data_IF_667739103582
#
_entry.id   IF_667739103582
#
_cell.length_a   1.000
_cell.length_b   1.000
_cell.length_c   1.000
_cell.angle_alpha   90.00
_cell.angle_beta   90.00
_cell.angle_gamma   90.00
#
_symmetry.space_group_name_H-M   'P 1'
#
loop_
_entity.id
_entity.type
_entity.pdbx_description
1 polymer ?
#
# COMPACT_ATOMS: atom_id res chain seq x y z
N UNK A 1 -16.30 -10.88 6.58
CA UNK A 1 -14.92 -11.03 5.87
C UNK A 1 -14.14 -9.87 5.46
N UNK A 2 -13.03 -9.44 5.71
CA UNK A 2 -12.87 -8.05 5.48
C UNK A 2 -11.75 -8.30 4.79
N UNK A 3 -11.64 -7.96 3.69
CA UNK A 3 -10.65 -7.86 2.05
C UNK A 3 -10.04 -6.50 2.07
N UNK A 4 -8.51 -7.44 2.57
CA UNK A 4 -7.47 -6.03 2.31
C UNK A 4 -6.95 -6.35 1.27
N UNK A 5 -6.36 -5.30 0.53
CA UNK A 5 -5.37 -5.22 -0.58
C UNK A 5 -3.97 -5.12 -0.53
N UNK A 6 -3.12 -5.57 -0.51
CA UNK A 6 -1.76 -5.06 -1.22
C UNK A 6 -1.30 -4.78 -2.47
N UNK A 7 -0.66 -3.50 -3.05
CA UNK A 7 -0.31 -3.31 -4.31
C UNK A 7 1.07 -2.90 -4.44
N UNK A 8 1.94 -3.95 -5.06
CA UNK A 8 3.16 -3.21 -5.30
C UNK A 8 3.73 -3.28 -6.75
N UNK A 9 4.36 -2.71 -7.28
CA UNK A 9 4.96 -2.62 -8.52
C UNK A 9 5.97 -4.21 -9.07
N UNK A 10 6.42 -4.56 -7.85
CA UNK A 10 7.49 -5.78 -7.77
C UNK A 10 7.23 -6.31 -6.77
N UNK A 11 6.88 -7.69 -6.13
CA UNK A 11 6.62 -8.41 -5.51
C UNK A 11 7.87 -9.51 -5.94
N UNK A 12 8.74 -9.20 -4.66
CA UNK A 12 10.39 -9.26 -4.86
C UNK A 12 10.69 -9.74 -3.40
N UNK A 13 12.04 -10.33 -3.76
CA UNK A 13 12.98 -10.20 -2.63
C UNK A 13 13.74 -9.02 -1.63
N UNK A 14 12.48 -7.84 -1.36
CA UNK A 14 12.33 -6.82 -0.66
C UNK A 14 12.07 -7.01 0.89
N UNK A 15 12.75 -6.32 1.49
CA UNK A 15 12.38 -5.56 2.98
C UNK A 15 10.52 -4.90 2.88
N UNK A 16 9.98 -4.57 2.29
CA UNK A 16 8.94 -3.85 2.23
C UNK A 16 8.33 -5.86 1.73
N UNK A 17 8.39 -6.31 0.86
CA UNK A 17 7.60 -7.47 0.15
C UNK A 17 8.05 -8.76 1.66
N UNK A 18 8.86 -8.75 2.43
CA UNK A 18 9.38 -9.45 3.61
C UNK A 18 8.27 -9.35 4.81
N UNK A 19 8.12 -7.93 5.02
CA UNK A 19 7.67 -7.23 5.66
C UNK A 19 5.45 -7.92 5.86
N UNK A 20 5.30 -7.32 4.37
CA UNK A 20 3.88 -7.52 4.30
C UNK A 20 3.73 -9.24 3.50
N UNK A 21 4.59 -9.89 3.19
CA UNK A 21 4.11 -11.45 3.19
C UNK A 21 4.48 -12.12 4.65
N UNK A 22 4.78 -11.36 5.66
CA UNK A 22 4.68 -12.04 6.97
C UNK A 22 3.68 -11.36 7.26
N UNK A 23 2.94 -10.50 7.34
CA UNK A 23 1.56 -10.26 8.06
C UNK A 23 0.70 -10.38 7.20
N UNK A 24 0.48 -10.71 5.91
CA UNK A 24 -0.74 -11.15 5.14
C UNK A 24 -0.99 -12.43 5.41
N UNK A 25 0.48 -13.18 5.87
CA UNK A 25 0.38 -15.02 5.74
C UNK A 25 -0.39 -14.95 7.50
N UNK A 26 -0.37 -14.21 8.17
CA UNK A 26 -0.67 -13.95 9.43
C UNK A 26 -1.95 -14.41 9.80
N UNK A 27 -2.90 -12.90 8.83
CA UNK A 27 -4.26 -12.43 8.61
C UNK A 27 -4.69 -13.82 7.29
N UNK A 28 -4.24 -14.54 6.79
CA UNK A 28 -4.73 -15.41 5.77
C UNK A 28 -4.91 -17.03 6.78
N UNK A 29 -4.61 -16.74 8.22
CA UNK A 29 -4.70 -17.51 8.87
C UNK A 29 -5.91 -17.43 10.05
N UNK A 30 -6.64 -16.40 9.88
CA UNK A 30 -7.76 -15.73 10.69
C UNK A 30 -8.92 -15.36 9.24
N UNK A 31 -9.78 -16.47 10.09
CA UNK A 31 -11.04 -16.40 9.18
C UNK A 31 -11.44 -15.54 8.98
N UNK A 32 -11.38 -14.16 9.76
CA UNK A 32 -11.92 -12.94 9.69
C UNK A 32 -11.54 -12.13 8.47
N UNK A 33 -10.38 -12.42 7.64
CA UNK A 33 -9.52 -11.82 6.74
C UNK A 33 -9.89 -12.78 5.63
N UNK A 34 -9.53 -11.61 4.30
CA UNK A 34 -8.96 -12.29 3.02
C UNK A 34 -8.25 -11.32 2.33
N UNK A 35 -6.72 -11.93 2.43
CA UNK A 35 -5.75 -10.70 2.03
C UNK A 35 -5.32 -11.29 0.48
N UNK A 36 -4.76 -10.16 0.08
CA UNK A 36 -4.47 -10.15 -1.51
C UNK A 36 -3.31 -9.28 -1.88
N UNK A 37 -2.42 -9.81 -2.77
CA UNK A 37 -1.48 -8.62 -2.95
C UNK A 37 -1.54 -8.82 -4.59
N UNK A 38 -1.82 -7.79 -5.36
CA UNK A 38 -1.53 -7.00 -6.29
C UNK A 38 -0.16 -6.93 -7.01
N UNK A 39 0.61 -7.24 -8.39
CA UNK A 39 1.50 -6.83 -8.23
C UNK A 39 1.61 -6.62 -10.25
N UNK A 40 2.69 -5.89 -10.82
CA UNK A 40 3.01 -5.69 -11.70
C UNK A 40 3.99 -6.61 -12.37
N UNK A 41 5.18 -7.02 -11.77
CA UNK A 41 5.99 -7.89 -11.75
C UNK A 41 5.99 -8.77 -10.84
N UNK A 42 6.75 -9.68 -11.01
CA UNK A 42 6.74 -10.47 -10.10
C UNK A 42 8.26 -11.35 -10.09
N UNK A 43 8.84 -11.46 -8.96
CA UNK A 43 10.45 -12.07 -8.95
C UNK A 43 10.50 -13.27 -7.42
N UNK A 44 11.62 -13.93 -7.31
CA UNK A 44 11.87 -14.57 -6.22
C UNK A 44 11.56 -13.82 -5.42
N UNK A 45 10.81 -14.59 -4.13
CA UNK A 45 9.97 -13.75 -2.63
C UNK A 45 11.26 -14.73 -2.01
N UNK A 46 11.26 -13.93 -0.89
CA UNK A 46 11.89 -13.83 0.64
C UNK A 46 11.05 -14.93 1.11
N UNK A 47 9.97 -14.77 1.66
CA UNK A 47 9.37 -16.18 1.96
C UNK A 47 7.66 -16.38 1.10
N UNK A 48 7.78 -17.84 1.55
CA UNK A 48 6.07 -18.27 0.89
C UNK A 48 4.97 -17.30 1.00
N UNK A 49 4.40 -17.36 0.23
CA UNK A 49 2.97 -16.70 0.33
C UNK A 49 1.85 -17.69 0.77
N UNK A 50 0.94 -17.59 1.35
CA UNK A 50 -0.12 -18.57 1.86
C UNK A 50 -1.81 -17.78 1.31
N UNK A 51 -1.03 -16.53 0.75
CA UNK A 51 -2.54 -15.70 0.26
C UNK A 51 -2.61 -15.74 -1.18
N UNK A 52 -3.70 -15.15 -1.52
CA UNK A 52 -3.39 -14.72 -2.74
C UNK A 52 -2.84 -13.85 -4.08
N UNK A 53 -2.29 -14.52 -4.78
CA UNK A 53 -1.05 -12.98 -5.48
C UNK A 53 -1.48 -13.01 -6.91
N UNK A 54 -1.94 -12.04 -7.00
CA UNK A 54 -2.91 -12.05 -8.69
C UNK A 54 -2.16 -10.12 -9.57
N UNK A 55 -2.21 -10.49 -10.30
CA UNK A 55 -1.24 -9.47 -11.63
C UNK A 55 -2.32 -8.24 -11.47
N UNK A 56 -1.60 -7.15 -11.21
CA UNK A 56 -2.83 -5.91 -11.27
C UNK A 56 -3.89 -5.78 -12.52
N UNK A 57 -3.76 -6.01 -13.35
CA UNK A 57 -4.89 -5.92 -13.92
C UNK A 57 -6.66 -7.02 -13.44
N UNK A 58 -6.67 -7.73 -12.37
CA UNK A 58 -7.21 -8.10 -11.51
C UNK A 58 -7.93 -7.25 -11.00
N UNK A 59 -7.40 -6.07 -10.59
CA UNK A 59 -7.63 -5.07 -9.47
C UNK A 59 -8.89 -4.56 -9.73
N UNK A 60 -9.15 -3.57 -10.79
CA UNK A 60 -10.69 -3.44 -11.29
C UNK A 60 -11.72 -4.26 -10.45
N UNK A 61 -11.75 -5.66 -10.03
CA UNK A 61 -13.10 -6.38 -9.33
C UNK A 61 -12.65 -6.19 -7.89
N UNK A 62 -11.96 -5.53 -7.56
CA UNK A 62 -11.44 -5.27 -6.04
C UNK A 62 -12.24 -4.46 -5.40
N UNK A 63 -12.99 -5.06 -4.36
CA UNK A 63 -14.12 -4.29 -3.27
C UNK A 63 -13.71 -4.47 -1.81
N UNK A 64 -12.94 -3.43 -1.69
CA UNK A 64 -12.14 -3.16 0.23
C UNK A 64 -11.31 -2.29 0.09
N UNK A 65 -10.40 -2.86 1.10
CA UNK A 65 -9.05 -1.94 2.01
C UNK A 65 -8.35 -1.99 0.62
N UNK A 66 -7.54 -1.31 0.33
CA UNK A 66 -6.51 -1.05 -0.90
C UNK A 66 -5.34 -0.18 -0.18
N UNK A 67 -4.15 -0.98 -0.43
CA UNK A 67 -2.84 -0.23 0.51
C UNK A 67 -1.67 -0.66 -0.41
N UNK A 68 -1.40 0.67 -1.29
CA UNK A 68 -0.77 0.73 -2.08
C UNK A 68 0.97 1.33 -2.05
N UNK A 69 1.73 1.18 -2.45
CA UNK A 69 3.10 1.10 -1.95
C UNK A 69 4.03 1.49 -2.66
N UNK A 70 3.60 1.97 -3.73
CA UNK A 70 4.25 3.20 -5.01
C UNK A 70 3.60 4.47 -5.45
N UNK A 71 4.13 5.60 -5.65
CA UNK A 71 3.28 6.87 -6.73
C UNK A 71 2.54 6.29 -8.00
N UNK A 72 3.05 5.00 -8.46
CA UNK A 72 2.82 4.78 -9.49
C UNK A 72 1.61 3.71 -9.35
N UNK A 73 1.46 2.94 -8.25
CA UNK A 73 0.08 1.88 -7.67
C UNK A 73 -0.62 2.53 -7.18
N UNK A 74 -0.73 4.03 -6.83
CA UNK A 74 -1.45 4.39 -6.10
C UNK A 74 -1.72 5.11 -6.82
N UNK A 75 -1.62 5.94 -8.16
CA UNK A 75 -1.94 6.77 -9.42
C UNK A 75 -2.82 5.46 -9.98
N UNK A 76 -2.76 4.16 -10.21
CA UNK A 76 -3.19 3.14 -10.60
C UNK A 76 -4.88 2.91 -10.30
N UNK A 77 -4.53 3.03 -8.53
CA UNK A 77 -5.60 2.64 -7.52
C UNK A 77 -6.71 3.87 -7.64
N UNK A 78 -6.24 4.89 -7.60
CA UNK A 78 -6.90 6.17 -8.23
C UNK A 78 -7.82 6.27 -8.98
N UNK A 79 -6.84 5.79 -10.74
CA UNK A 79 -7.82 6.24 -11.66
C UNK A 79 -8.76 4.63 -11.86
N UNK A 80 -8.84 3.56 -11.44
CA UNK A 80 -9.54 2.41 -11.06
C UNK A 80 -10.52 2.51 -10.54
N UNK A 81 -11.95 2.79 -11.39
CA UNK A 81 -13.11 3.00 -10.51
C UNK A 81 -13.85 1.44 -10.34
N UNK A 82 -13.28 1.30 -8.65
CA UNK A 82 -13.48 0.39 -8.36
C UNK A 82 -14.50 0.80 -6.80
N UNK A 83 -14.86 0.23 -6.07
CA UNK A 83 -15.39 0.44 -4.32
C UNK A 83 -14.51 0.46 -3.87
N UNK A 84 -13.32 0.20 -3.92
CA UNK A 84 -12.28 0.06 -2.90
C UNK A 84 -12.03 1.18 -1.48
N UNK A 85 -11.51 1.04 -0.55
CA UNK A 85 -10.92 2.51 -0.21
C UNK A 85 -9.38 2.46 -0.05
N UNK A 86 -9.17 3.51 -0.70
CA UNK A 86 -7.66 3.92 -0.78
C UNK A 86 -6.57 4.21 -0.09
N UNK A 87 -5.35 3.56 0.47
CA UNK A 87 -4.35 4.45 0.89
C UNK A 87 -3.05 3.73 0.34
N UNK A 88 -2.25 5.24 0.50
CA UNK A 88 -0.44 4.69 -0.35
C UNK A 88 0.08 4.83 1.12
N UNK A 89 0.74 3.67 1.49
CA UNK A 89 1.66 3.52 2.46
C UNK A 89 3.31 3.72 1.88
N UNK A 90 3.45 5.25 2.38
CA UNK A 90 4.72 5.42 2.03
C UNK A 90 5.81 4.63 3.01
N UNK A 91 6.21 3.07 2.40
CA UNK A 91 7.37 2.80 2.81
C UNK A 91 8.74 3.41 2.32
N UNK A 92 9.06 3.99 1.41
CA UNK A 92 9.83 4.99 0.88
C UNK A 92 9.70 6.11 0.03
N UNK A 93 10.27 7.01 0.26
CA UNK A 93 10.35 8.59 -0.38
C UNK A 93 10.79 8.44 -1.69
N UNK A 94 10.23 7.48 -2.71
CA UNK A 94 10.68 7.03 -4.11
C UNK A 94 11.40 8.03 -4.57
N UNK A 95 10.77 9.16 -4.73
CA UNK A 95 10.81 10.60 -5.40
C UNK A 95 12.66 11.51 -5.00
N UNK A 96 12.82 10.60 -3.72
CA UNK A 96 14.22 11.54 -3.19
C UNK A 96 15.45 11.04 -3.78
N UNK A 97 15.10 9.47 -4.34
CA UNK A 97 15.71 9.19 -4.99
C UNK A 97 15.86 8.71 -6.28
N UNK A 98 14.85 8.80 -6.76
CA UNK A 98 15.00 8.31 -8.06
C UNK A 98 14.20 9.49 -8.75
N UNK A 99 14.37 10.71 -9.51
CA UNK A 99 14.13 12.12 -10.20
C UNK A 99 12.59 11.27 -10.60
N UNK A 100 11.83 11.95 -10.19
CA UNK A 100 9.87 12.09 -10.43
C UNK A 100 9.63 13.01 -11.42
N UNK A 101 8.87 13.47 -12.10
CA UNK A 101 8.18 14.58 -12.37
C UNK A 101 7.23 15.10 -10.99
N UNK A 102 7.51 16.21 -10.35
CA UNK A 102 7.22 16.88 -9.56
C UNK A 102 5.76 16.81 -9.27
N UNK A 103 4.52 17.64 -10.50
CA UNK A 103 3.33 17.32 -10.72
C UNK A 103 2.84 16.24 -10.57
N UNK A 104 3.74 14.66 -11.03
CA UNK A 104 3.31 13.89 -11.18
C UNK A 104 3.01 13.49 -9.91
N UNK A 105 3.92 13.31 -8.68
CA UNK A 105 3.93 12.96 -7.50
C UNK A 105 3.15 13.45 -6.51
N UNK A 106 2.88 15.14 -7.42
CA UNK A 106 1.85 16.03 -6.18
C UNK A 106 1.01 15.56 -6.44
N UNK A 107 0.49 15.25 -7.55
CA UNK A 107 -1.06 14.66 -8.40
C UNK A 107 -2.08 13.70 -7.05
N UNK A 108 -0.55 12.97 -7.44
CA UNK A 108 -0.96 11.50 -6.32
C UNK A 108 -0.93 12.36 -4.80
N UNK A 109 0.01 12.58 -4.04
CA UNK A 109 -0.06 12.88 -2.98
C UNK A 109 -1.07 13.44 -2.33
N UNK A 110 -1.87 14.74 -3.46
CA UNK A 110 -2.62 15.50 -3.10
C UNK A 110 -4.27 14.91 -3.28
N UNK A 111 -3.93 14.11 -3.59
CA UNK A 111 -5.78 13.52 -4.50
C UNK A 111 -6.73 12.89 -3.31
N UNK A 112 -7.70 13.43 -2.86
CA UNK A 112 -8.81 13.04 -2.42
C UNK A 112 -9.10 11.94 -1.87
N UNK A 113 -9.02 11.16 -2.68
CA UNK A 113 -9.75 9.34 -2.83
C UNK A 113 -8.52 8.79 -2.52
N UNK A 114 -7.32 8.89 -2.01
CA UNK A 114 -6.43 8.34 -1.29
C UNK A 114 -5.69 9.04 -0.04
N UNK A 115 -5.64 8.28 1.02
CA UNK A 115 -5.05 8.89 1.91
C UNK A 115 -3.89 7.75 2.38
N UNK A 116 -2.76 9.40 3.15
CA UNK A 116 -1.55 8.16 3.29
C UNK A 116 -1.58 8.22 4.23
N UNK A 117 -0.92 6.84 4.69
CA UNK A 117 -0.10 6.38 5.76
C UNK A 117 1.49 6.71 5.57
N UNK A 118 2.15 6.81 6.75
CA UNK A 118 3.47 6.97 7.17
C UNK A 118 4.82 5.80 7.66
N UNK A 119 5.64 5.30 7.49
CA UNK A 119 5.91 4.68 8.27
C UNK A 119 6.70 5.18 9.72
N UNK A 120 6.71 6.06 10.00
CA UNK A 120 7.01 6.64 11.06
C UNK A 120 6.54 8.25 10.86
N UNK A 121 7.00 8.83 12.42
CA UNK A 121 6.72 10.46 12.63
C UNK A 121 7.64 11.01 12.05
N UNK A 122 8.66 10.95 11.93
CA UNK A 122 9.55 12.01 10.50
C UNK A 122 8.95 11.62 9.52
N UNK A 123 8.53 10.29 8.89
CA UNK A 123 8.10 10.43 7.51
C UNK A 123 7.12 11.18 7.32
N UNK A 124 5.82 11.68 8.73
CA UNK A 124 5.14 12.01 8.71
C UNK A 124 4.98 13.67 8.26
N UNK A 125 6.01 13.79 8.94
CA UNK A 125 6.42 15.22 8.96
C UNK A 125 6.84 16.03 7.57
N UNK A 126 7.76 15.05 6.78
CA UNK A 126 8.41 15.22 5.90
C UNK A 126 7.34 15.12 4.75
N UNK A 127 6.37 14.21 4.28
CA UNK A 127 5.04 14.41 3.82
C UNK A 127 4.26 15.60 3.85
N UNK A 128 4.33 15.64 5.27
CA UNK A 128 3.18 17.44 5.58
C UNK A 128 3.72 18.72 4.80
N UNK A 129 5.02 18.16 4.91
CA UNK A 129 6.27 19.33 4.48
C UNK A 129 6.35 19.69 2.92
N UNK A 130 6.03 18.48 2.40
CA UNK A 130 6.46 18.23 0.97
C UNK A 130 4.70 19.01 0.56
N UNK A 131 3.63 18.06 0.85
CA UNK A 131 2.76 18.15 -0.02
C UNK A 131 1.55 18.78 0.70
N UNK A 132 1.91 19.62 2.15
CA UNK A 132 0.76 19.99 2.93
C UNK A 132 -0.54 19.03 3.26
N UNK A 133 -0.75 17.98 3.21
CA UNK A 133 -1.61 17.00 3.36
C UNK A 133 -1.14 16.05 5.12
N UNK A 134 -2.10 15.98 5.74
CA UNK A 134 -1.76 15.06 6.95
C UNK A 134 -2.09 13.53 6.46
N UNK A 135 -1.37 12.99 7.22
CA UNK A 135 -1.25 11.76 7.03
C UNK A 135 -2.53 11.02 8.18
N UNK A 136 -3.28 10.16 7.17
CA UNK A 136 -4.15 8.93 8.11
C UNK A 136 -3.59 8.34 9.75
N UNK A 137 -2.28 7.81 9.71
CA UNK A 137 -1.41 7.72 10.82
C UNK A 137 -0.11 7.05 10.32
N UNK A 138 0.59 6.40 11.68
CA UNK A 138 2.02 5.68 11.10
C UNK A 138 1.63 3.97 11.60
N UNK A 139 2.20 3.47 10.78
CA UNK A 139 2.40 2.15 10.56
C UNK A 139 3.51 1.73 10.21
N UNK A 140 4.03 0.80 11.13
CA UNK A 140 6.07 0.11 11.35
C UNK A 140 5.99 -1.18 10.46
N UNK A 141 6.58 -1.38 9.88
CA UNK A 141 7.30 -2.27 9.02
C UNK A 141 5.75 -3.45 8.80
N UNK A 142 4.68 -3.04 8.28
CA UNK A 142 3.55 -4.04 8.14
C UNK A 142 2.78 -3.96 9.31
N UNK A 143 2.70 -3.55 10.86
CA UNK A 143 2.43 -4.16 11.58
C UNK A 143 0.87 -3.75 11.39
N UNK A 144 -0.07 -4.89 11.73
CA UNK A 144 -1.74 -5.02 11.30
C UNK A 144 -2.44 -4.18 12.32
N UNK A 145 -2.05 -4.76 13.48
CA UNK A 145 -2.61 -4.01 14.75
C UNK A 145 -2.59 -2.48 14.56
N UNK A 146 -1.54 -1.63 13.95
CA UNK A 146 -1.53 0.12 14.01
C UNK A 146 -2.50 -0.24 12.36
N UNK A 147 -2.30 -0.68 11.34
CA UNK A 147 -3.02 -0.57 10.34
C UNK A 147 -4.58 -0.84 10.25
N UNK A 148 -4.80 -1.58 11.13
CA UNK A 148 -6.14 -1.73 11.00
C UNK A 148 -6.90 -0.65 12.10
N UNK A 149 -6.44 -0.04 13.08
CA UNK A 149 -7.09 0.86 13.21
C UNK A 149 -6.94 1.95 12.74
N UNK A 150 -6.32 2.40 11.66
CA UNK A 150 -6.75 3.37 10.42
C UNK A 150 -7.44 3.04 9.30
N UNK A 151 -7.50 1.77 8.72
CA UNK A 151 -8.14 1.56 7.62
C UNK A 151 -9.52 1.17 7.69
N UNK A 152 -9.49 0.57 9.09
CA UNK A 152 -11.27 0.42 9.21
C UNK A 152 -11.96 1.07 10.40
N UNK A 153 -11.55 2.19 10.44
CA UNK A 153 -12.33 3.25 10.97
C UNK A 153 -13.39 4.09 10.40
#
# INVERSE_FOLDING_TARGET
MRKIAAMLDTLSASQNSFYLIKEFNKLQSDNQYSPVCFYNNLSATPVKTHFACMNISYYSHFDGVTITTSIDTANTAIKTNNNSKKFLYLWDMEWLRNPMDFNYVNSVLSNDDIAIISRSNSHSDLIKNYCNKEVAGVVQDWNMEQLEKIVWT
#
